data_IF_962279471358
#
_entry.id   IF_962279471358
#
_cell.length_a   1.000
_cell.length_b   1.000
_cell.length_c   1.000
_cell.angle_alpha   90.00
_cell.angle_beta   90.00
_cell.angle_gamma   90.00
#
_symmetry.space_group_name_H-M   'P 1'
#
loop_
_entity.id
_entity.type
_entity.pdbx_description
1 polymer ?
#
# COMPACT_ATOMS: atom_id res chain seq x y z
N UNK A 1 32.78 -40.61 -6.31
CA UNK A 1 31.36 -39.71 -5.82
C UNK A 1 31.46 -38.54 -6.27
N UNK A 2 30.38 -38.22 -7.46
CA UNK A 2 30.62 -37.31 -8.30
C UNK A 2 30.02 -35.83 -7.83
N UNK A 3 30.76 -34.84 -7.33
CA UNK A 3 30.66 -33.94 -6.87
C UNK A 3 29.36 -32.81 -7.86
N UNK A 4 28.14 -32.52 -7.23
CA UNK A 4 27.59 -31.89 -8.27
C UNK A 4 27.49 -30.27 -7.67
N UNK A 5 27.89 -29.53 -8.54
CA UNK A 5 28.05 -28.21 -8.56
C UNK A 5 26.71 -27.71 -8.02
N UNK A 6 25.98 -27.46 -6.98
CA UNK A 6 24.94 -26.24 -6.77
C UNK A 6 25.41 -24.35 -7.54
N UNK A 7 25.30 -24.35 -8.66
CA UNK A 7 25.08 -23.19 -9.21
C UNK A 7 23.56 -22.41 -8.78
N UNK A 8 23.76 -21.90 -7.95
CA UNK A 8 22.93 -20.70 -7.79
C UNK A 8 23.09 -19.74 -8.56
N UNK A 9 22.60 -19.39 -9.46
CA UNK A 9 22.91 -18.06 -10.57
C UNK A 9 21.74 -17.74 -10.22
N UNK A 10 20.96 -17.32 -9.25
CA UNK A 10 20.15 -16.16 -8.99
C UNK A 10 20.34 -15.20 -8.48
N UNK A 11 21.09 -13.78 -8.83
CA UNK A 11 21.37 -12.89 -8.25
C UNK A 11 20.26 -12.13 -7.62
N UNK A 12 19.84 -12.80 -6.22
CA UNK A 12 19.21 -11.46 -5.87
C UNK A 12 19.24 -9.99 -5.29
N UNK A 13 19.42 -9.34 -6.42
CA UNK A 13 19.47 -8.10 -6.23
C UNK A 13 18.31 -7.35 -5.69
N UNK A 14 18.69 -7.19 -4.67
CA UNK A 14 17.27 -6.39 -3.84
C UNK A 14 16.54 -5.47 -4.36
N UNK A 15 15.39 -4.81 -5.23
CA UNK A 15 14.34 -4.29 -6.20
C UNK A 15 14.68 -3.00 -5.21
N UNK A 16 15.78 -1.64 -5.87
CA UNK A 16 15.70 -0.66 -5.25
C UNK A 16 14.33 -0.04 -5.16
N UNK A 17 13.23 0.16 -4.38
CA UNK A 17 11.63 0.29 -4.48
C UNK A 17 11.78 2.08 -4.27
N UNK A 18 12.73 2.60 -5.29
CA UNK A 18 12.17 4.12 -5.28
C UNK A 18 10.68 3.87 -6.52
N UNK A 19 9.64 4.47 -5.14
CA UNK A 19 8.61 5.22 -6.27
C UNK A 19 8.55 6.29 -6.22
N UNK A 20 8.97 6.60 -8.05
CA UNK A 20 8.34 7.90 -8.37
C UNK A 20 7.06 8.07 -8.87
N UNK A 21 6.31 8.49 -8.22
CA UNK A 21 5.09 9.06 -8.11
C UNK A 21 4.67 9.49 -9.81
N UNK A 22 4.78 8.64 -10.89
CA UNK A 22 4.16 8.60 -12.13
C UNK A 22 3.26 9.99 -12.40
N UNK A 23 3.47 11.13 -12.93
CA UNK A 23 3.28 12.01 -13.29
C UNK A 23 1.62 11.61 -14.17
N UNK A 24 1.28 10.16 -14.96
CA UNK A 24 0.81 10.46 -15.73
C UNK A 24 -0.77 10.27 -15.20
N UNK A 25 -0.74 9.18 -14.36
CA UNK A 25 -2.28 8.79 -13.33
C UNK A 25 -2.52 10.19 -12.93
N UNK A 26 -2.31 11.32 -11.95
CA UNK A 26 -2.40 12.28 -11.45
C UNK A 26 -3.07 13.17 -12.30
N UNK A 27 -3.33 13.30 -13.87
CA UNK A 27 -3.76 14.11 -14.32
C UNK A 27 -5.46 13.48 -14.79
N UNK A 28 -6.13 12.89 -14.45
CA UNK A 28 -7.62 12.04 -14.85
C UNK A 28 -8.58 12.35 -13.86
N UNK A 29 -8.01 12.53 -12.62
CA UNK A 29 -8.96 12.68 -12.01
C UNK A 29 -9.27 13.90 -11.38
N UNK A 30 -8.01 14.61 -11.15
CA UNK A 30 -7.89 15.99 -10.62
C UNK A 30 -8.65 16.92 -11.92
N UNK A 31 -8.47 16.38 -13.25
CA UNK A 31 -8.68 16.92 -14.51
C UNK A 31 -10.08 16.78 -14.81
N UNK A 32 -11.52 15.48 -14.21
CA UNK A 32 -12.06 15.28 -14.00
C UNK A 32 -13.03 15.96 -13.12
N UNK A 33 -12.55 16.08 -11.84
CA UNK A 33 -13.09 16.76 -10.86
C UNK A 33 -12.90 18.47 -11.23
N UNK A 34 -11.77 18.72 -11.93
CA UNK A 34 -11.66 20.49 -12.78
C UNK A 34 -12.51 20.62 -13.90
N UNK A 35 -12.81 19.50 -14.64
CA UNK A 35 -13.89 19.47 -15.48
C UNK A 35 -14.93 19.95 -15.44
N UNK A 36 -15.10 19.36 -14.57
CA UNK A 36 -16.89 19.99 -13.66
C UNK A 36 -16.55 21.53 -13.11
N UNK A 37 -15.55 21.90 -12.42
CA UNK A 37 -15.01 22.99 -11.89
C UNK A 37 -15.24 24.14 -12.92
N UNK A 38 -14.55 23.63 -14.19
CA UNK A 38 -14.02 24.98 -14.86
C UNK A 38 -15.21 24.68 -16.10
N UNK A 39 -16.33 24.20 -15.92
CA UNK A 39 -16.85 24.48 -17.73
C UNK A 39 -17.84 25.58 -17.35
N UNK A 40 -16.99 26.66 -17.92
CA UNK A 40 -18.03 28.32 -17.85
C UNK A 40 -18.81 27.60 -19.42
N UNK A 41 -20.49 28.43 -18.84
CA UNK A 41 -21.40 28.24 -19.87
C UNK A 41 -21.22 28.81 -21.39
N UNK A 42 -20.45 27.86 -21.98
CA UNK A 42 -21.15 28.28 -23.61
C UNK A 42 -22.71 28.00 -23.68
N UNK A 43 -23.24 28.87 -24.24
CA UNK A 43 -24.61 29.33 -24.47
C UNK A 43 -25.06 28.05 -25.58
N UNK A 44 -25.82 26.50 -25.09
CA UNK A 44 -27.12 26.06 -26.38
C UNK A 44 -27.34 25.07 -25.32
N UNK A 45 -28.83 25.35 -24.93
CA UNK A 45 -29.89 24.40 -24.75
C UNK A 45 -29.37 22.88 -23.91
N UNK A 46 -29.34 23.16 -22.94
CA UNK A 46 -30.25 22.47 -21.75
C UNK A 46 -29.09 22.92 -20.33
N UNK A 47 -29.75 23.93 -19.76
CA UNK A 47 -28.62 24.61 -18.71
C UNK A 47 -27.59 24.01 -17.45
N UNK A 48 -26.69 23.47 -17.85
CA UNK A 48 -25.44 23.54 -16.93
C UNK A 48 -25.82 23.07 -15.80
N UNK A 49 -25.99 21.99 -15.18
CA UNK A 49 -26.37 22.21 -13.61
C UNK A 49 -25.35 23.52 -13.03
N UNK A 50 -25.80 24.21 -12.31
CA UNK A 50 -24.56 25.46 -11.99
C UNK A 50 -24.62 24.45 -10.42
N UNK A 51 -23.12 24.26 -10.14
CA UNK A 51 -23.03 24.02 -8.37
C UNK A 51 -22.76 25.31 -8.27
N UNK A 52 -22.97 25.19 -7.03
CA UNK A 52 -22.81 26.93 -6.18
C UNK A 52 -21.57 26.81 -5.82
N UNK A 53 -21.15 28.11 -5.76
CA UNK A 53 -19.87 28.26 -5.05
C UNK A 53 -19.16 27.90 -4.08
N UNK A 54 -20.04 27.50 -3.11
CA UNK A 54 -19.82 26.71 -1.77
C UNK A 54 -19.70 24.84 -2.22
N UNK A 55 -20.59 24.73 -2.64
CA UNK A 55 -20.11 23.24 -3.19
C UNK A 55 -19.13 23.03 -4.34
N UNK A 56 -18.47 24.15 -5.26
CA UNK A 56 -17.32 23.80 -5.74
C UNK A 56 -15.85 23.98 -5.15
N UNK A 57 -16.10 24.89 -3.68
CA UNK A 57 -15.35 24.52 -2.43
C UNK A 57 -15.11 23.19 -2.03
N UNK A 58 -16.26 22.60 -1.66
CA UNK A 58 -16.26 21.23 -1.13
C UNK A 58 -15.55 20.34 -2.07
N UNK A 59 -16.30 20.68 -3.21
CA UNK A 59 -15.63 19.78 -4.36
C UNK A 59 -13.86 19.87 -4.45
N UNK A 60 -13.58 21.02 -4.67
CA UNK A 60 -11.95 21.17 -4.91
C UNK A 60 -11.16 20.37 -4.04
N UNK A 61 -11.86 20.71 -2.19
CA UNK A 61 -11.09 20.29 -1.57
C UNK A 61 -11.55 18.56 -1.19
N UNK A 62 -12.16 18.06 -1.71
CA UNK A 62 -12.11 16.53 -1.50
C UNK A 62 -11.74 16.00 -2.96
N UNK A 63 -11.12 16.96 -4.22
CA UNK A 63 -10.28 16.41 -5.00
C UNK A 63 -8.66 16.65 -4.76
N UNK A 64 -8.60 17.31 -3.68
CA UNK A 64 -7.51 18.02 -3.13
C UNK A 64 -7.01 16.48 -1.93
N UNK A 65 -7.86 16.19 -1.34
CA UNK A 65 -7.88 15.00 -0.25
C UNK A 65 -7.69 13.66 -1.57
N UNK A 66 -8.34 13.41 -2.49
CA UNK A 66 -8.42 12.37 -3.51
C UNK A 66 -7.03 11.92 -3.86
N UNK A 67 -6.28 12.99 -4.29
CA UNK A 67 -4.68 13.28 -4.56
C UNK A 67 -3.82 12.63 -3.50
N UNK A 68 -3.56 13.50 -2.07
CA UNK A 68 -3.22 12.71 -0.84
C UNK A 68 -3.67 11.61 -0.66
N UNK A 69 -4.71 11.01 -0.64
CA UNK A 69 -5.15 9.85 -0.45
C UNK A 69 -4.14 8.73 -1.73
N UNK A 70 -4.21 9.21 -2.55
CA UNK A 70 -3.57 8.45 -3.87
C UNK A 70 -1.94 8.56 -3.56
N UNK A 71 -1.26 9.14 -2.77
CA UNK A 71 0.26 9.19 -2.54
C UNK A 71 0.51 8.66 -1.60
N UNK A 72 -0.84 8.27 -0.70
CA UNK A 72 -0.58 7.52 0.43
C UNK A 72 -0.58 5.91 0.44
N UNK A 73 -1.71 5.47 -0.91
CA UNK A 73 -1.83 4.16 -1.88
C UNK A 73 -0.49 3.60 -1.75
N UNK A 74 -0.23 4.69 -2.79
CA UNK A 74 1.49 4.67 -3.47
C UNK A 74 2.34 4.27 -2.02
N UNK A 75 2.42 5.05 -1.07
CA UNK A 75 3.05 4.68 -0.07
C UNK A 75 2.90 3.17 0.59
N UNK A 76 1.75 2.66 0.79
CA UNK A 76 0.89 1.29 1.17
C UNK A 76 1.60 0.34 0.53
N UNK A 77 1.57 0.45 -1.15
CA UNK A 77 2.16 -0.04 -2.05
C UNK A 77 3.46 -0.44 -1.70
N UNK A 78 4.13 0.56 -1.88
CA UNK A 78 5.90 -0.03 -2.12
C UNK A 78 6.33 -0.23 -0.45
N UNK A 79 5.29 -0.18 0.30
CA UNK A 79 5.60 -0.83 1.95
C UNK A 79 5.44 -2.14 1.84
N UNK A 80 4.22 -2.76 1.01
CA UNK A 80 3.92 -4.08 1.04
C UNK A 80 4.84 -4.92 0.02
N UNK A 81 5.15 -3.56 -1.27
CA UNK A 81 6.57 -4.64 -1.97
C UNK A 81 7.64 -5.19 -0.84
N UNK A 82 7.92 -4.18 -0.30
CA UNK A 82 9.49 -4.44 0.59
C UNK A 82 9.11 -5.30 1.73
N UNK A 83 7.88 -5.42 2.18
CA UNK A 83 7.70 -6.46 3.12
C UNK A 83 7.58 -7.98 2.54
N UNK A 84 7.07 -8.09 1.24
CA UNK A 84 7.03 -9.23 0.79
C UNK A 84 8.16 -9.55 0.15
N UNK A 85 9.32 -8.57 -0.33
CA UNK A 85 10.71 -9.39 -0.44
C UNK A 85 11.55 -10.00 0.69
N UNK A 86 11.46 -8.96 2.22
CA UNK A 86 11.67 -9.35 3.63
C UNK A 86 10.96 -10.74 3.90
N UNK A 87 9.73 -11.11 3.25
CA UNK A 87 9.45 -12.68 3.47
C UNK A 87 10.07 -13.56 2.72
N UNK A 88 10.08 -13.20 1.60
CA UNK A 88 10.81 -13.90 0.61
C UNK A 88 12.19 -14.86 1.33
N UNK A 89 12.95 -13.33 2.19
CA UNK A 89 14.48 -13.51 2.05
C UNK A 89 14.29 -14.48 3.83
N UNK A 90 12.65 -14.22 4.73
CA UNK A 90 12.38 -14.85 5.41
C UNK A 90 12.52 -16.58 5.29
N UNK A 91 11.45 -16.48 4.40
CA UNK A 91 11.03 -18.16 4.02
C UNK A 91 12.61 -18.77 3.21
N UNK A 92 13.81 -18.50 2.53
CA UNK A 92 15.14 -18.57 2.53
C UNK A 92 15.62 -18.92 3.48
N UNK A 93 15.36 -18.44 4.38
CA UNK A 93 16.04 -18.33 5.81
C UNK A 93 15.61 -19.60 6.64
N UNK A 94 14.11 -19.81 6.08
CA UNK A 94 13.79 -20.70 7.00
C UNK A 94 14.24 -22.70 6.14
N UNK A 95 14.29 -22.47 5.17
CA UNK A 95 14.70 -23.16 4.22
C UNK A 95 16.17 -23.75 4.71
N UNK A 96 17.10 -22.67 4.68
CA UNK A 96 18.46 -23.03 5.18
C UNK A 96 18.85 -23.45 6.45
N UNK A 97 17.74 -23.12 7.25
CA UNK A 97 18.09 -23.51 9.03
C UNK A 97 17.14 -24.80 8.97
N UNK A 98 16.26 -25.47 8.38
CA UNK A 98 15.74 -26.40 8.24
C UNK A 98 16.71 -27.69 7.60
N UNK A 99 17.35 -27.05 6.46
CA UNK A 99 18.26 -27.78 6.02
C UNK A 99 19.62 -28.17 7.11
N UNK A 100 19.91 -27.07 7.45
CA UNK A 100 21.01 -26.94 8.83
C UNK A 100 20.67 -28.13 9.91
N UNK A 101 19.39 -28.29 9.89
CA UNK A 101 18.73 -29.33 10.99
C UNK A 101 18.73 -30.99 10.51
N UNK A 102 19.47 -31.11 9.54
CA UNK A 102 19.84 -32.30 9.02
C UNK A 102 21.04 -32.87 9.85
N UNK A 103 21.19 -34.35 9.82
CA UNK A 103 22.29 -34.91 11.16
C UNK A 103 23.08 -35.39 9.97
N UNK A 104 22.80 -35.57 8.87
CA UNK A 104 23.74 -36.32 7.81
C UNK A 104 24.72 -34.90 7.55
N UNK A 105 24.39 -33.66 7.71
CA UNK A 105 25.13 -32.88 7.58
C UNK A 105 27.03 -32.70 7.94
N UNK A 106 27.90 -32.41 7.32
CA UNK A 106 28.98 -31.87 7.98
C UNK A 106 28.95 -30.43 8.36
N UNK A 107 30.01 -30.67 9.65
CA UNK A 107 29.93 -28.91 9.99
C UNK A 107 30.35 -28.26 8.42
N UNK A 108 31.29 -28.03 7.83
CA UNK A 108 31.52 -27.57 6.56
C UNK A 108 30.64 -26.80 6.10
N UNK A 109 29.64 -28.20 5.70
CA UNK A 109 28.16 -28.12 4.84
C UNK A 109 27.13 -26.97 5.68
N UNK A 110 27.23 -27.04 7.01
CA UNK A 110 26.41 -26.32 7.69
C UNK A 110 27.12 -24.40 7.82
N UNK A 111 28.32 -24.07 8.03
CA UNK A 111 29.17 -23.15 7.75
C UNK A 111 28.31 -22.46 6.77
N UNK A 112 28.54 -23.33 5.66
CA UNK A 112 28.39 -22.81 3.99
C UNK A 112 26.69 -22.61 4.30
N UNK A 113 25.95 -22.94 5.30
CA UNK A 113 24.90 -22.73 5.15
C UNK A 113 24.46 -21.30 6.43
N UNK A 114 24.99 -20.94 6.96
CA UNK A 114 25.42 -19.76 8.30
C UNK A 114 25.68 -18.53 6.43
N UNK A 115 26.91 -19.18 6.13
CA UNK A 115 27.27 -18.00 5.31
C UNK A 115 25.71 -17.10 4.43
N UNK A 116 25.45 -18.15 4.00
CA UNK A 116 23.96 -17.71 3.38
C UNK A 116 23.13 -17.26 4.08
N UNK A 117 22.62 -17.66 5.11
CA UNK A 117 21.50 -17.30 6.01
C UNK A 117 22.00 -15.95 6.32
N UNK A 118 23.14 -15.37 6.74
CA UNK A 118 23.64 -14.36 7.02
C UNK A 118 23.65 -13.01 5.53
N UNK A 119 23.61 -13.51 4.50
CA UNK A 119 23.36 -12.92 3.41
C UNK A 119 21.85 -12.51 3.12
N UNK A 120 20.97 -13.37 3.42
CA UNK A 120 19.59 -13.16 3.64
C UNK A 120 18.99 -11.68 4.80
N UNK A 121 19.86 -12.45 5.91
CA UNK A 121 19.74 -11.02 6.89
C UNK A 121 20.16 -9.77 6.48
N UNK A 122 20.84 -9.91 6.22
CA UNK A 122 21.89 -8.32 4.98
C UNK A 122 20.48 -7.87 3.74
N UNK A 123 19.61 -9.05 3.19
CA UNK A 123 19.13 -8.84 2.40
C UNK A 123 17.55 -7.80 2.87
N UNK A 124 17.26 -8.49 4.39
CA UNK A 124 16.20 -7.23 5.16
C UNK A 124 16.74 -6.13 5.25
N UNK A 125 17.79 -6.51 5.62
CA UNK A 125 18.29 -4.64 6.25
C UNK A 125 18.33 -3.84 5.09
N UNK A 126 18.34 -4.17 4.04
CA UNK A 126 18.74 -3.13 2.62
C UNK A 126 17.15 -3.09 2.47
N UNK A 127 16.43 -3.89 2.53
CA UNK A 127 14.93 -3.75 2.34
C UNK A 127 14.56 -2.82 3.25
N UNK A 128 14.58 -2.84 4.46
CA UNK A 128 13.86 -2.17 5.61
C UNK A 128 14.49 -0.61 4.86
N UNK A 129 15.83 -0.37 5.10
CA UNK A 129 16.72 1.01 4.43
C UNK A 129 16.75 1.75 3.28
N UNK A 130 16.04 0.41 2.27
CA UNK A 130 15.97 1.34 1.14
C UNK A 130 14.55 1.08 0.44
N UNK A 131 13.45 0.51 1.11
CA UNK A 131 11.95 0.71 0.53
C UNK A 131 11.42 2.47 0.95
N UNK A 132 11.37 2.63 0.66
CA UNK A 132 11.30 4.58 0.54
C UNK A 132 10.31 5.14 -0.33
N UNK A 133 9.20 6.02 -0.36
CA UNK A 133 8.86 6.57 -1.34
C UNK A 133 8.70 8.38 -1.03
N UNK A 134 9.17 9.05 -2.29
CA UNK A 134 10.37 10.18 -2.08
C UNK A 134 11.42 9.64 -1.44
N UNK A 135 11.61 10.63 -0.39
CA UNK A 135 12.93 10.72 0.19
C UNK A 135 12.55 10.38 2.11
N UNK A 136 11.28 9.37 1.65
CA UNK A 136 10.30 8.99 3.52
C UNK A 136 10.97 7.70 3.43
N UNK A 137 11.59 6.63 4.38
CA UNK A 137 11.77 5.28 4.89
C UNK A 137 10.54 5.12 5.25
N UNK A 138 10.14 4.21 4.31
CA UNK A 138 8.55 3.89 4.91
C UNK A 138 9.11 2.02 5.88
N UNK A 139 9.95 0.96 6.08
CA UNK A 139 10.38 0.59 6.60
C UNK A 139 11.18 0.25 8.03
N UNK A 140 11.87 1.41 8.23
CA UNK A 140 12.77 1.61 9.34
C UNK A 140 12.38 2.13 10.47
N UNK A 141 11.01 1.73 10.96
CA UNK A 141 10.00 2.20 12.07
C UNK A 141 10.08 3.66 12.28
N UNK A 142 10.31 4.85 11.33
CA UNK A 142 10.34 6.26 11.09
C UNK A 142 8.86 6.98 10.82
N UNK A 143 8.51 5.99 9.68
CA UNK A 143 7.19 5.95 9.34
C UNK A 143 5.68 5.87 10.16
N UNK A 144 5.49 7.45 10.56
CA UNK A 144 4.29 7.60 11.03
C UNK A 144 3.54 9.04 10.92
N UNK A 145 2.30 8.93 10.14
CA UNK A 145 1.30 9.59 9.21
C UNK A 145 0.20 9.70 9.38
N UNK A 146 -0.74 10.86 9.58
CA UNK A 146 -1.93 10.88 9.89
C UNK A 146 -2.36 10.87 8.75
N UNK A 147 -3.43 9.81 8.23
CA UNK A 147 -3.87 9.67 7.10
C UNK A 147 -5.93 10.20 7.12
N UNK A 148 -5.93 10.55 6.46
CA UNK A 148 -7.65 10.34 6.02
C UNK A 148 -8.26 9.23 5.68
N UNK A 149 -8.88 8.57 6.63
CA UNK A 149 -9.02 7.20 6.50
C UNK A 149 -10.94 6.70 6.05
N UNK A 150 -11.54 8.10 5.57
CA UNK A 150 -13.08 8.28 5.74
C UNK A 150 -13.27 9.44 4.65
N UNK A 151 -14.57 9.26 3.87
CA UNK A 151 -14.95 10.73 3.36
C UNK A 151 -14.93 11.96 4.29
N UNK A 152 -15.32 12.32 4.95
CA UNK A 152 -15.61 13.19 6.08
C UNK A 152 -14.00 13.65 6.66
N UNK A 153 -14.32 14.83 6.83
CA UNK A 153 -12.24 16.12 7.10
C UNK A 153 -11.98 15.40 8.54
N UNK A 154 -12.85 14.54 9.62
CA UNK A 154 -12.67 13.91 10.69
C UNK A 154 -12.34 12.91 11.26
N UNK A 155 -12.80 12.23 9.90
CA UNK A 155 -12.28 10.61 9.66
C UNK A 155 -10.51 10.80 9.63
N UNK A 156 -9.92 10.24 10.48
CA UNK A 156 -8.17 10.61 10.30
C UNK A 156 -7.80 9.07 10.88
N UNK A 157 -6.81 8.33 10.84
CA UNK A 157 -6.14 7.66 11.30
C UNK A 157 -4.91 7.76 11.51
N UNK A 158 -3.73 7.56 12.48
CA UNK A 158 -2.39 7.09 12.65
C UNK A 158 -1.94 5.97 12.27
N UNK A 159 -1.52 6.13 10.77
CA UNK A 159 -0.58 4.90 10.29
C UNK A 159 0.85 4.98 10.74
N UNK A 160 1.34 3.62 11.32
CA UNK A 160 2.56 3.78 11.48
C UNK A 160 3.10 2.25 11.01
N UNK A 161 4.25 2.18 10.65
CA UNK A 161 4.66 0.92 10.23
C UNK A 161 5.92 0.76 11.26
N UNK A 162 6.13 -0.40 11.78
CA UNK A 162 7.06 -0.99 12.10
C UNK A 162 8.49 -0.81 12.10
N UNK A 163 9.34 -1.03 12.48
CA UNK A 163 11.00 -1.36 12.22
C UNK A 163 10.41 -2.96 11.38
N UNK A 164 11.36 -3.07 10.47
CA UNK A 164 11.14 -4.56 9.57
C UNK A 164 12.42 -5.10 9.31
N UNK A 165 13.23 -4.46 10.10
CA UNK A 165 15.61 -4.45 9.87
C UNK A 165 15.31 -5.81 10.40
N UNK A 166 16.80 -6.55 10.46
CA UNK A 166 16.35 -8.34 11.03
C UNK A 166 16.69 -8.16 12.33
N UNK A 167 16.95 -7.10 12.81
CA UNK A 167 17.29 -6.90 14.09
C UNK A 167 15.88 -6.79 14.86
N UNK A 168 15.04 -6.05 14.17
CA UNK A 168 13.33 -5.87 14.69
C UNK A 168 12.78 -7.03 14.70
N UNK A 169 12.87 -7.91 13.45
CA UNK A 169 12.36 -8.82 13.18
C UNK A 169 12.55 -9.80 14.46
N UNK A 170 14.08 -10.12 14.79
CA UNK A 170 14.54 -11.32 15.40
C UNK A 170 15.58 -12.21 14.55
N UNK A 171 16.11 -11.68 13.59
CA UNK A 171 16.69 -12.84 13.10
C UNK A 171 18.10 -12.12 12.39
N UNK A 172 18.64 -11.47 13.32
CA UNK A 172 20.46 -10.54 12.94
C UNK A 172 21.19 -11.90 13.34
N UNK A 173 20.96 -12.49 14.65
CA UNK A 173 22.11 -13.31 15.01
C UNK A 173 21.47 -14.48 15.18
N UNK A 174 20.63 -15.22 14.14
CA UNK A 174 20.85 -16.65 13.77
C UNK A 174 22.22 -17.58 13.85
N UNK A 175 22.30 -18.77 14.97
CA UNK A 175 23.17 -19.31 13.94
C UNK A 175 22.90 -20.95 13.88
N UNK A 176 22.62 -21.32 12.99
CA UNK A 176 22.62 -22.74 12.14
C UNK A 176 23.86 -23.62 11.88
N UNK A 177 25.12 -23.30 12.92
CA UNK A 177 26.11 -24.11 12.84
C UNK A 177 26.11 -25.19 13.05
N UNK A 178 25.23 -25.53 14.33
CA UNK A 178 24.64 -26.91 14.97
C UNK A 178 23.31 -27.35 15.03
N UNK A 179 22.64 -28.80 14.57
CA UNK A 179 21.54 -28.96 15.06
C UNK A 179 20.71 -28.10 15.91
N UNK A 180 21.21 -28.04 16.79
CA UNK A 180 19.65 -27.55 17.98
C UNK A 180 19.57 -25.98 17.68
N UNK A 181 20.75 -25.16 17.53
CA UNK A 181 20.60 -24.10 16.71
C UNK A 181 19.76 -23.90 15.68
N UNK A 182 20.12 -24.74 14.60
CA UNK A 182 19.04 -24.89 13.56
C UNK A 182 17.27 -24.79 13.85
N UNK A 183 17.38 -25.81 14.87
CA UNK A 183 15.67 -25.62 15.58
C UNK A 183 15.25 -24.57 16.30
N UNK A 184 16.48 -23.65 17.13
CA UNK A 184 15.88 -22.85 17.36
C UNK A 184 15.65 -21.21 16.49
N UNK A 185 16.55 -21.41 15.79
CA UNK A 185 16.64 -20.40 14.17
C UNK A 185 15.14 -20.57 13.72
N UNK A 186 14.86 -21.66 13.43
CA UNK A 186 13.74 -21.68 12.44
C UNK A 186 12.59 -21.61 13.25
N UNK A 187 12.23 -21.77 14.80
CA UNK A 187 11.22 -20.86 15.36
C UNK A 187 11.12 -19.62 15.14
N UNK A 188 12.45 -18.98 15.60
CA UNK A 188 12.75 -16.91 15.58
C UNK A 188 12.23 -16.97 14.20
N UNK A 189 12.35 -17.21 12.88
CA UNK A 189 12.31 -17.26 11.57
C UNK A 189 10.33 -17.24 11.56
N UNK A 190 10.31 -18.42 12.06
CA UNK A 190 8.49 -18.11 11.97
C UNK A 190 7.77 -17.13 12.67
N UNK A 191 8.65 -17.24 13.73
CA UNK A 191 8.07 -15.78 14.55
C UNK A 191 7.85 -14.00 13.74
N UNK A 192 8.98 -14.25 13.17
CA UNK A 192 9.98 -13.34 12.65
C UNK A 192 9.01 -13.18 10.75
N UNK A 193 8.38 -14.48 10.75
CA UNK A 193 7.60 -14.45 9.63
C UNK A 193 5.88 -14.24 9.63
N UNK A 194 5.72 -14.51 11.30
CA UNK A 194 4.15 -14.05 11.72
C UNK A 194 4.33 -12.10 11.90
N UNK A 195 5.30 -11.59 12.09
CA UNK A 195 5.85 -10.10 12.16
C UNK A 195 5.32 -9.57 11.16
N UNK A 196 6.58 -10.20 9.85
CA UNK A 196 6.22 -9.16 8.62
C UNK A 196 4.64 -9.53 8.47
N UNK A 197 3.85 -10.69 8.07
CA UNK A 197 2.79 -11.11 7.86
C UNK A 197 1.60 -9.91 8.53
N UNK A 198 1.61 -9.80 10.00
CA UNK A 198 1.00 -9.04 10.65
C UNK A 198 1.04 -7.77 10.08
N UNK A 199 2.37 -7.00 10.00
CA UNK A 199 2.74 -5.84 9.27
C UNK A 199 2.40 -5.65 7.82
N UNK A 200 2.05 -6.70 6.97
CA UNK A 200 1.51 -6.87 6.14
C UNK A 200 0.25 -6.35 5.81
N UNK A 201 -0.48 -6.79 6.65
CA UNK A 201 -2.12 -7.27 6.71
C UNK A 201 -2.38 -5.78 7.36
N UNK A 202 -1.82 -5.37 8.36
CA UNK A 202 -2.20 -3.82 8.52
C UNK A 202 -1.69 -3.01 7.67
N UNK A 203 -0.60 -3.14 6.65
CA UNK A 203 -0.70 -1.96 5.61
C UNK A 203 -1.95 -2.14 4.49
N UNK A 204 -1.94 -3.63 4.60
CA UNK A 204 -3.31 -3.52 2.77
C UNK A 204 -4.40 -3.00 3.68
N UNK A 205 -4.86 -3.47 5.07
CA UNK A 205 -6.35 -3.26 5.93
C UNK A 205 -6.46 -1.42 5.63
N UNK A 206 -5.16 -0.33 5.87
CA UNK A 206 -4.92 0.76 5.47
C UNK A 206 -5.04 1.41 4.19
N UNK A 207 -4.61 0.45 3.34
CA UNK A 207 -5.03 0.80 2.01
C UNK A 207 -6.03 0.40 1.51
N UNK A 208 -6.78 -0.54 2.27
CA UNK A 208 -8.23 -0.78 1.70
C UNK A 208 -9.42 0.18 2.07
N UNK A 209 -8.95 0.65 3.10
CA UNK A 209 -9.38 2.10 3.70
C UNK A 209 -9.57 3.14 2.94
N UNK A 210 -8.59 3.35 2.18
CA UNK A 210 -8.03 4.54 1.72
C UNK A 210 -8.71 4.48 0.12
N UNK A 211 -8.45 3.09 -0.41
CA UNK A 211 -9.36 3.29 -1.41
C UNK A 211 -10.95 3.03 -1.54
N UNK A 212 -11.88 2.99 -0.37
CA UNK A 212 -13.00 2.69 -0.41
C UNK A 212 -13.29 4.39 -0.23
N UNK A 213 -12.31 5.29 0.72
CA UNK A 213 -12.64 6.52 0.64
C UNK A 213 -12.82 7.66 -0.85
N UNK A 214 -11.43 7.15 -1.52
CA UNK A 214 -11.22 7.70 -2.68
C UNK A 214 -12.87 7.32 -3.58
N UNK A 215 -13.37 6.21 -3.87
CA UNK A 215 -14.47 5.64 -4.03
C UNK A 215 -15.69 6.42 -3.95
N UNK A 216 -15.64 6.46 -2.33
CA UNK A 216 -16.98 7.27 -1.72
C UNK A 216 -16.75 8.66 -2.46
N UNK A 217 -15.65 9.39 -2.11
CA UNK A 217 -15.42 10.78 -2.85
C UNK A 217 -15.97 11.00 -3.97
N UNK A 218 -15.31 9.91 -5.15
CA UNK A 218 -15.94 9.92 -6.50
C UNK A 218 -17.00 10.10 -6.87
N UNK A 219 -17.35 8.77 -6.05
CA UNK A 219 -19.24 8.77 -6.54
C UNK A 219 -19.62 10.05 -5.65
N UNK A 220 -19.63 10.81 -4.93
CA UNK A 220 -19.77 11.95 -4.07
C UNK A 220 -19.88 13.08 -5.32
N UNK A 221 -18.87 13.61 -5.74
CA UNK A 221 -18.38 14.23 -7.06
C UNK A 221 -18.79 14.37 -8.40
N UNK A 222 -19.60 13.03 -8.56
CA UNK A 222 -19.95 12.79 -9.68
C UNK A 222 -21.68 12.75 -9.62
N UNK A 223 -22.21 12.27 -8.55
CA UNK A 223 -23.52 12.67 -7.89
C UNK A 223 -23.98 14.07 -7.58
N UNK A 224 -22.70 14.99 -7.42
CA UNK A 224 -22.93 16.43 -6.83
C UNK A 224 -23.13 17.48 -8.19
N UNK A 225 -22.78 16.25 -9.68
CA UNK A 225 -22.98 17.61 -10.79
C UNK A 225 -24.63 17.06 -11.45
N UNK A 226 -24.89 16.22 -10.70
CA UNK A 226 -26.33 16.21 -10.75
C UNK A 226 -27.24 16.36 -10.17
N UNK A 227 -26.99 16.65 -8.85
CA UNK A 227 -28.28 17.69 -8.15
C UNK A 227 -28.33 18.99 -8.47
N UNK A 228 -29.46 19.44 -8.43
CA UNK A 228 -29.89 20.55 -8.73
C UNK A 228 -30.08 21.18 -7.55
N UNK A 229 -29.30 21.13 -6.37
CA UNK A 229 -29.92 21.83 -5.23
C UNK A 229 -29.13 22.27 -4.72
N UNK A 230 -29.78 24.01 -4.60
CA UNK A 230 -28.84 25.82 -4.49
C UNK A 230 -28.33 25.49 -3.47
N UNK A 231 -27.29 25.06 -2.72
CA UNK A 231 -26.58 25.63 -1.93
C UNK A 231 -26.54 27.21 -1.61
N UNK A 232 -27.13 27.08 -0.90
CA UNK A 232 -26.72 28.87 -0.82
C UNK A 232 -25.57 29.53 0.21
N UNK A 233 -25.06 29.01 0.92
CA UNK A 233 -24.03 28.82 1.93
C UNK A 233 -23.59 27.71 2.21
N UNK A 234 -22.34 28.00 3.19
CA UNK A 234 -21.21 27.13 3.27
C UNK A 234 -21.98 25.94 4.34
N UNK A 235 -22.80 25.97 4.90
CA UNK A 235 -23.44 25.25 6.03
C UNK A 235 -24.48 24.51 4.90
N UNK A 236 -25.11 24.59 4.20
CA UNK A 236 -26.09 24.03 3.31
C UNK A 236 -25.26 22.82 2.14
N UNK A 237 -24.24 23.58 1.63
CA UNK A 237 -23.62 22.94 0.71
C UNK A 237 -23.16 21.51 1.54
N UNK A 238 -22.73 21.95 2.83
CA UNK A 238 -21.64 20.67 3.42
C UNK A 238 -22.96 19.66 3.94
N UNK A 239 -24.50 19.88 4.75
CA UNK A 239 -25.13 19.13 4.86
C UNK A 239 -25.63 18.23 3.58
N UNK A 240 -25.88 19.16 2.30
CA UNK A 240 -26.08 17.92 0.90
C UNK A 240 -24.96 16.98 0.98
N UNK A 241 -23.56 17.54 0.96
CA UNK A 241 -22.71 17.12 1.35
C UNK A 241 -22.47 15.31 2.10
N UNK A 242 -22.53 15.84 3.23
CA UNK A 242 -22.91 14.69 4.56
C UNK A 242 -24.29 13.94 4.02
N UNK A 243 -25.34 13.97 3.70
CA UNK A 243 -26.19 13.63 2.93
C UNK A 243 -25.74 12.10 1.95
N UNK A 244 -25.33 13.04 1.23
CA UNK A 244 -24.32 11.98 -0.52
C UNK A 244 -23.50 11.40 -0.08
N UNK A 245 -22.62 11.70 1.10
CA UNK A 245 -21.83 10.40 1.65
C UNK A 245 -22.25 9.65 2.32
N UNK A 246 -23.07 9.96 3.03
CA UNK A 246 -24.10 8.40 3.92
C UNK A 246 -25.06 7.76 3.03
N UNK A 247 -25.31 8.40 1.66
CA UNK A 247 -26.26 7.43 0.83
C UNK A 247 -25.35 6.75 0.01
N UNK A 248 -24.27 7.12 -0.30
CA UNK A 248 -23.15 6.44 -1.03
C UNK A 248 -22.35 5.59 -0.51
N UNK A 249 -22.10 5.62 0.62
CA UNK A 249 -21.27 4.61 2.02
C UNK A 249 -22.79 4.15 2.26
N UNK A 250 -23.75 3.64 2.01
CA UNK A 250 -24.56 2.78 2.27
C UNK A 250 -24.96 1.82 0.79
N UNK A 251 -24.93 2.45 -0.20
CA UNK A 251 -24.94 1.60 -1.16
C UNK A 251 -23.75 1.19 -1.63
N UNK A 252 -22.42 1.52 -1.36
CA UNK A 252 -21.03 1.08 -1.19
C UNK A 252 -20.39 -0.24 -0.74
N UNK A 253 -21.22 -0.65 0.07
CA UNK A 253 -20.80 -1.63 1.31
C UNK A 253 -20.72 -3.40 0.11
N UNK A 254 -21.28 -3.00 -0.97
CA UNK A 254 -21.31 -4.60 -1.64
C UNK A 254 -20.23 -4.49 -2.42
N UNK A 255 -19.44 -3.19 -2.80
CA UNK A 255 -18.66 -3.81 -3.57
C UNK A 255 -17.16 -3.41 -3.62
N UNK A 256 -17.04 -3.29 -2.32
CA UNK A 256 -15.43 -3.25 -1.05
C UNK A 256 -15.11 -4.62 -1.24
N UNK A 257 -15.80 -5.26 -1.07
CA UNK A 257 -15.42 -7.22 -0.76
C UNK A 257 -14.82 -7.75 -2.26
N UNK A 258 -15.40 -6.88 -3.34
CA UNK A 258 -15.12 -7.60 -4.75
C UNK A 258 -13.55 -6.53 -5.02
N UNK A 259 -13.76 -5.34 -4.61
CA UNK A 259 -12.21 -4.60 -4.65
C UNK A 259 -10.99 -5.65 -4.23
N UNK A 260 -11.30 -5.57 -2.86
CA UNK A 260 -9.65 -6.21 -2.14
C UNK A 260 -9.67 -7.40 -2.68
N UNK A 261 -10.37 -8.34 -3.22
CA UNK A 261 -9.62 -9.50 -4.29
C UNK A 261 -9.24 -9.01 -5.65
N UNK A 262 -9.18 -8.08 -5.68
CA UNK A 262 -8.59 -7.62 -7.33
C UNK A 262 -7.47 -6.92 -6.76
N UNK A 263 -5.99 -7.49 -7.43
CA UNK A 263 -5.08 -7.06 -7.82
C UNK A 263 -4.99 -5.73 -8.06
N UNK A 264 -4.28 -4.63 -6.66
CA UNK A 264 -4.47 -3.40 -6.64
C UNK A 264 -4.55 -1.95 -8.16
N UNK A 265 -3.80 -2.99 -9.01
CA UNK A 265 -3.66 -1.96 -10.19
C UNK A 265 -5.31 -2.17 -11.24
N UNK A 266 -6.27 -3.46 -10.87
CA UNK A 266 -6.88 -3.80 -11.95
C UNK A 266 -8.32 -2.85 -10.42
N UNK A 267 -8.03 -2.67 -9.21
CA UNK A 267 -9.21 -1.66 -8.65
C UNK A 267 -9.16 -0.78 -9.17
N UNK A 268 -7.79 -0.09 -8.91
CA UNK A 268 -7.36 1.24 -9.55
C UNK A 268 -7.98 1.36 -10.62
N UNK A 269 -7.57 0.49 -11.88
CA UNK A 269 -7.92 0.80 -13.35
C UNK A 269 -9.81 0.95 -13.10
N UNK A 270 -10.75 -0.04 -12.37
CA UNK A 270 -11.74 0.14 -12.24
C UNK A 270 -12.49 1.20 -11.85
N UNK A 271 -11.45 1.97 -11.04
CA UNK A 271 -12.18 2.91 -10.00
C UNK A 271 -12.14 4.42 -10.62
N UNK A 272 -11.34 4.50 -11.92
CA UNK A 272 -10.37 5.45 -12.45
C UNK A 272 -10.27 5.51 -14.02
N UNK A 273 -11.12 4.64 -14.20
CA UNK A 273 -11.41 4.49 -16.14
C UNK A 273 -10.76 4.47 -16.92
N UNK A 274 -8.84 3.91 -16.87
CA UNK A 274 -7.80 3.54 -17.72
C UNK A 274 -8.10 3.25 -18.51
N UNK A 275 -8.08 3.88 -20.02
CA UNK A 275 -8.66 2.91 -21.27
C UNK A 275 -8.08 0.97 -21.15
N UNK A 276 -8.87 0.93 -21.67
CA UNK A 276 -8.77 -0.78 -22.05
C UNK A 276 -7.83 -0.57 -23.14
N UNK A 277 -6.72 -0.56 -23.06
CA UNK A 277 -5.92 -0.48 -24.38
C UNK A 277 -6.15 -2.57 -24.95
N UNK A 278 -6.35 -1.95 -26.19
CA UNK A 278 -6.60 -3.56 -27.21
C UNK A 278 -5.38 -3.78 -27.23
#
# INVERSE_FOLDING_TARGET
MAKVPVTLTGSLTAPIYSGKSTSVQRSSQAEQAQSIVNKQPQQNEKSPVQISEPMRFHVKTMSKNAEKLQDNITKMQTADQGLQTTEKALKKMKELAVKASDESLSTDDRKALQAELKKMSVVIDKVSDKTKFDDKKLLNGGYSENIQTGASKNHTSKVKIANMDSKSVGVDILDISSKDGAKEATAAIDDALKKVNDQRKHVNDVQAKMLKTVSIQSSVISKLADTPEKATNREDAREVLDKLIEQVTKNNQLNVNNMLKMNNNQAFNLLYGAPLYK
#
